data_IF_874589541675
#
_entry.id   IF_874589541675
#
_cell.length_a   1.000
_cell.length_b   1.000
_cell.length_c   1.000
_cell.angle_alpha   90.00
_cell.angle_beta   90.00
_cell.angle_gamma   90.00
#
_symmetry.space_group_name_H-M   'P 1'
#
loop_
_entity.id
_entity.type
_entity.pdbx_description
1 polymer ?
#
# COMPACT_ATOMS: atom_id res chain seq x y z
N UNK A 1 -4.36 14.15 -15.78
CA UNK A 1 -2.62 15.03 -16.11
C UNK A 1 -1.48 14.56 -15.46
N UNK A 2 -0.28 14.86 -15.88
CA UNK A 2 1.01 14.32 -15.77
C UNK A 2 2.14 15.63 -14.86
N UNK A 3 2.61 14.99 -13.68
CA UNK A 3 3.36 16.19 -13.66
C UNK A 3 4.56 15.59 -13.25
N UNK A 4 5.73 16.21 -13.33
CA UNK A 4 7.15 15.65 -13.13
C UNK A 4 7.25 16.56 -12.18
N UNK A 5 8.06 15.79 -10.68
CA UNK A 5 8.88 16.64 -9.59
C UNK A 5 10.20 16.26 -9.20
N UNK A 6 11.00 16.91 -8.94
CA UNK A 6 11.98 16.48 -8.38
C UNK A 6 12.16 16.23 -6.75
N UNK A 7 12.39 14.97 -6.58
CA UNK A 7 12.38 14.59 -4.94
C UNK A 7 13.58 15.15 -4.04
N UNK A 8 13.51 15.93 -3.19
CA UNK A 8 14.74 16.55 -2.94
C UNK A 8 14.38 15.66 -1.59
N UNK A 9 15.89 15.48 -0.60
CA UNK A 9 16.32 14.37 0.58
C UNK A 9 15.98 15.82 1.70
N UNK A 10 15.10 15.79 2.35
CA UNK A 10 15.36 16.84 3.20
C UNK A 10 16.19 16.30 4.44
N UNK A 11 15.81 15.28 5.19
CA UNK A 11 16.60 14.79 5.92
C UNK A 11 16.48 13.37 5.97
N UNK A 12 16.56 12.12 6.99
CA UNK A 12 17.29 10.69 7.00
C UNK A 12 15.63 9.92 6.79
N UNK A 13 14.47 10.65 6.99
CA UNK A 13 12.98 10.54 6.81
C UNK A 13 12.11 11.56 6.73
N UNK A 14 12.81 12.79 5.87
CA UNK A 14 11.81 13.76 5.02
C UNK A 14 12.19 13.78 3.37
N UNK A 15 11.04 13.83 2.96
CA UNK A 15 11.18 13.85 1.41
C UNK A 15 10.43 15.23 1.21
N UNK A 16 11.06 16.04 0.17
CA UNK A 16 9.77 16.81 -0.18
C UNK A 16 9.45 16.76 -1.46
N UNK A 17 7.46 16.78 -1.81
CA UNK A 17 6.91 16.75 -2.99
C UNK A 17 6.83 17.88 -3.40
N UNK A 18 7.54 18.48 -4.25
CA UNK A 18 7.14 20.02 -5.12
C UNK A 18 5.30 19.77 -5.28
N UNK A 19 4.82 19.90 -4.69
CA UNK A 19 2.74 20.25 -4.63
C UNK A 19 3.17 21.19 -3.98
N UNK A 20 2.41 22.19 -4.12
CA UNK A 20 1.90 23.72 -3.29
C UNK A 20 0.92 22.71 -2.19
N UNK A 21 1.77 23.43 -0.87
CA UNK A 21 0.48 23.63 0.39
C UNK A 21 -0.33 24.21 -0.11
N UNK A 22 -2.10 23.93 0.63
CA UNK A 22 -2.96 24.22 0.69
C UNK A 22 -3.86 24.20 -0.72
N UNK A 23 -3.86 23.27 -1.36
CA UNK A 23 -4.68 23.10 -2.43
C UNK A 23 -5.96 23.33 -2.80
N UNK A 24 -6.08 24.60 -3.54
CA UNK A 24 -7.37 25.11 -3.67
C UNK A 24 -8.75 24.10 -4.37
N UNK A 25 -9.68 24.32 -3.64
CA UNK A 25 -10.87 23.11 -3.58
C UNK A 25 -11.06 22.55 -5.15
N UNK A 26 -10.67 23.15 -6.62
CA UNK A 26 -10.62 23.03 -7.83
C UNK A 26 -8.99 22.51 -8.32
N UNK A 27 -8.30 21.95 -6.94
CA UNK A 27 -7.04 21.75 -7.78
C UNK A 27 -6.67 20.27 -8.05
N UNK A 28 -6.13 19.87 -9.08
CA UNK A 28 -6.54 18.21 -9.58
C UNK A 28 -6.21 17.16 -8.82
N UNK A 29 -5.72 17.42 -7.37
CA UNK A 29 -5.72 16.08 -6.57
C UNK A 29 -6.04 16.37 -5.05
N UNK A 30 -7.66 17.23 -5.50
CA UNK A 30 -8.73 17.57 -4.02
C UNK A 30 -8.99 15.78 -4.74
N UNK A 31 -10.01 15.84 -3.22
CA UNK A 31 -10.46 14.48 -3.11
C UNK A 31 -10.01 12.77 -3.96
N UNK A 32 -9.16 13.17 -3.43
CA UNK A 32 -8.16 11.57 -4.19
C UNK A 32 -9.09 10.35 -3.54
N UNK A 33 -9.45 9.38 -4.73
CA UNK A 33 -10.21 8.22 -3.94
C UNK A 33 -9.87 6.94 -4.36
N UNK A 34 -8.51 6.71 -5.22
CA UNK A 34 -7.64 6.06 -5.66
C UNK A 34 -6.45 6.58 -5.96
N UNK A 35 -5.42 5.47 -5.26
CA UNK A 35 -4.08 5.69 -5.38
C UNK A 35 -3.15 4.40 -5.28
N UNK A 36 -2.10 4.62 -6.47
CA UNK A 36 -1.22 3.62 -6.67
C UNK A 36 0.43 3.95 -6.94
N UNK A 37 1.03 3.68 -5.45
CA UNK A 37 2.26 3.61 -5.22
C UNK A 37 3.46 2.62 -6.02
N UNK A 38 4.32 3.32 -7.14
CA UNK A 38 5.11 2.24 -7.80
C UNK A 38 6.52 2.97 -7.47
N UNK A 39 6.94 1.75 -7.05
CA UNK A 39 8.93 1.91 -6.59
C UNK A 39 9.49 1.32 -7.85
N UNK A 40 10.34 2.07 -8.84
CA UNK A 40 10.89 1.76 -9.55
C UNK A 40 12.42 1.91 -9.46
N UNK A 41 13.27 0.69 -8.48
CA UNK A 41 14.57 0.90 -8.07
C UNK A 41 15.49 0.85 -9.30
N UNK A 42 15.72 0.46 -10.80
CA UNK A 42 16.35 0.27 -11.46
C UNK A 42 16.36 2.04 -12.15
N UNK A 43 15.38 2.31 -12.23
CA UNK A 43 15.53 3.83 -12.59
C UNK A 43 15.30 5.44 -11.80
N UNK A 44 15.57 4.76 -10.58
CA UNK A 44 15.62 6.19 -9.32
C UNK A 44 14.50 6.28 -9.46
N UNK A 45 13.22 6.04 -9.96
CA UNK A 45 12.06 6.50 -9.91
C UNK A 45 10.60 6.45 -8.74
N UNK A 46 9.96 7.41 -8.69
CA UNK A 46 8.78 6.89 -7.46
C UNK A 46 7.68 7.49 -9.07
N UNK A 47 6.96 6.88 -8.86
CA UNK A 47 5.42 6.77 -9.88
C UNK A 47 3.99 6.61 -9.23
N UNK A 48 3.67 7.46 -8.52
CA UNK A 48 2.97 7.81 -7.79
C UNK A 48 1.46 8.05 -8.83
N UNK A 49 0.43 7.44 -9.22
CA UNK A 49 -0.71 7.81 -9.92
C UNK A 49 -1.62 7.20 -9.03
N UNK A 50 -2.84 8.15 -9.70
CA UNK A 50 -4.19 7.93 -9.12
C UNK A 50 -5.39 8.80 -9.83
N UNK A 51 -6.33 8.22 -9.01
CA UNK A 51 -7.67 8.88 -9.19
C UNK A 51 -8.31 9.37 -8.65
N UNK A 52 -9.11 10.82 -8.67
CA UNK A 52 -10.09 11.70 -8.34
C UNK A 52 -11.27 11.55 -8.54
N UNK A 53 -12.32 12.41 -7.66
CA UNK A 53 -13.71 12.26 -8.78
C UNK A 53 -14.11 13.00 -9.62
N UNK A 54 -12.92 13.79 -10.25
CA UNK A 54 -13.02 14.53 -11.68
C UNK A 54 -11.91 14.21 -12.37
N UNK A 55 -10.51 13.48 -12.13
CA UNK A 55 -9.74 13.26 -12.54
C UNK A 55 -8.66 12.56 -12.75
N UNK A 56 -7.69 11.84 -13.25
CA UNK A 56 -6.72 10.92 -13.19
C UNK A 56 -5.17 11.65 -13.14
N UNK A 57 -4.36 11.63 -12.25
CA UNK A 57 -3.56 11.97 -12.03
C UNK A 57 -2.12 11.14 -12.27
N UNK A 58 -0.90 11.38 -12.29
CA UNK A 58 0.59 10.75 -12.40
C UNK A 58 1.31 11.88 -11.48
N UNK A 59 2.58 11.85 -10.91
CA UNK A 59 3.23 12.29 -10.53
C UNK A 59 4.53 11.08 -10.22
N UNK A 60 5.08 11.86 -11.05
CA UNK A 60 6.74 11.20 -11.63
C UNK A 60 7.94 11.92 -10.60
N UNK A 61 8.09 11.23 -9.26
CA UNK A 61 8.87 11.70 -8.58
C UNK A 61 10.78 11.22 -9.08
N UNK A 62 11.51 12.31 -9.77
CA UNK A 62 12.82 11.42 -10.03
C UNK A 62 14.09 12.05 -8.44
N UNK A 63 15.09 11.09 -8.34
CA UNK A 63 15.63 11.05 -7.50
C UNK A 63 17.27 11.24 -8.56
N UNK A 64 17.44 12.75 -8.03
CA UNK A 64 18.69 13.63 -9.06
C UNK A 64 19.98 12.17 -8.37
N UNK A 65 20.75 12.33 -9.43
CA UNK A 65 21.73 11.25 -9.61
C UNK A 65 23.10 11.37 -8.49
N UNK A 66 22.96 12.74 -8.30
CA UNK A 66 24.45 13.56 -7.80
C UNK A 66 24.03 13.61 -5.86
N UNK A 67 23.01 12.98 -5.48
CA UNK A 67 22.24 12.57 -4.24
C UNK A 67 22.79 11.52 -3.59
N UNK A 68 23.28 11.28 -2.62
CA UNK A 68 23.46 10.28 -1.67
C UNK A 68 22.23 9.51 -1.01
N UNK A 69 21.33 9.17 -1.47
CA UNK A 69 19.83 8.74 -1.01
C UNK A 69 20.23 7.32 -0.30
N UNK A 70 20.75 6.42 -0.68
CA UNK A 70 21.23 4.78 -0.25
C UNK A 70 20.31 4.03 -1.31
N UNK A 71 19.88 3.01 -0.85
CA UNK A 71 19.49 2.11 -1.53
C UNK A 71 17.55 2.10 -1.18
N UNK A 72 17.08 1.83 -2.39
CA UNK A 72 15.14 1.81 -2.01
C UNK A 72 14.65 1.48 -0.73
N UNK A 73 15.29 0.12 -0.49
CA UNK A 73 15.03 -0.33 1.01
C UNK A 73 15.19 0.32 2.11
N UNK A 74 15.81 1.27 2.19
CA UNK A 74 16.09 2.40 3.20
C UNK A 74 15.54 3.42 3.06
N UNK A 75 14.46 4.25 1.95
CA UNK A 75 13.73 4.90 1.69
C UNK A 75 12.64 4.96 1.30
N UNK A 76 11.91 3.54 1.20
CA UNK A 76 10.69 3.37 1.07
C UNK A 76 9.56 3.66 2.06
N UNK A 77 9.92 3.36 3.16
CA UNK A 77 9.44 3.81 4.32
C UNK A 77 8.92 5.22 4.60
N UNK A 78 9.68 6.00 4.69
CA UNK A 78 10.70 7.78 4.64
C UNK A 78 9.44 8.48 3.63
N UNK A 79 9.61 7.72 2.27
CA UNK A 79 9.11 7.56 1.18
C UNK A 79 7.75 7.92 1.26
N UNK A 80 6.88 7.04 1.60
CA UNK A 80 5.44 6.27 2.09
C UNK A 80 4.77 7.76 2.95
N UNK A 81 5.99 8.12 4.02
CA UNK A 81 5.22 8.91 5.47
C UNK A 81 5.21 10.39 4.24
N UNK A 82 6.55 10.87 3.46
CA UNK A 82 6.42 12.10 2.84
C UNK A 82 5.24 12.01 1.95
N UNK A 83 4.40 10.77 1.29
CA UNK A 83 3.93 10.75 0.66
C UNK A 83 2.48 10.85 1.48
N UNK A 84 2.01 10.54 2.26
CA UNK A 84 1.22 10.73 3.46
C UNK A 84 1.32 11.99 3.70
N UNK A 85 1.93 12.66 3.94
CA UNK A 85 2.24 13.95 4.53
C UNK A 85 1.76 14.70 3.58
N UNK A 86 2.29 14.82 2.21
CA UNK A 86 2.07 15.43 1.39
C UNK A 86 0.34 15.52 0.69
N UNK A 87 -0.31 14.73 0.32
CA UNK A 87 -1.34 14.13 -0.10
C UNK A 87 -2.23 14.24 1.00
N UNK A 88 -3.80 14.70 0.59
CA UNK A 88 -4.64 14.85 1.65
C UNK A 88 -5.04 12.93 1.00
N UNK A 89 -5.43 12.18 2.18
CA UNK A 89 -5.85 11.20 1.73
C UNK A 89 -6.80 10.31 2.36
N UNK A 90 -7.17 11.41 3.16
CA UNK A 90 -8.62 11.38 3.99
C UNK A 90 -9.82 10.74 3.47
N UNK A 91 -9.83 10.78 2.33
CA UNK A 91 -11.11 10.12 0.66
C UNK A 91 -10.83 9.14 -0.13
N UNK A 92 -9.23 8.33 -0.14
CA UNK A 92 -8.99 7.58 -0.59
C UNK A 92 -9.52 6.30 0.04
N UNK A 93 -10.11 5.33 -0.75
CA UNK A 93 -11.05 4.35 -0.64
C UNK A 93 -9.97 3.14 -1.41
N UNK A 94 -9.09 2.78 -1.77
CA UNK A 94 -8.44 1.96 -2.57
C UNK A 94 -6.81 2.43 -2.25
N UNK A 95 -5.92 2.00 -1.97
CA UNK A 95 -4.63 1.93 -1.95
C UNK A 95 -3.83 0.91 -2.53
N UNK A 96 -2.82 0.88 -3.57
CA UNK A 96 -1.83 -0.29 -4.21
C UNK A 96 -0.42 0.43 -4.03
N UNK A 97 0.30 -0.76 -3.34
CA UNK A 97 1.81 -0.40 -3.20
C UNK A 97 2.62 -1.00 -3.86
N UNK A 98 3.06 -1.13 -4.94
CA UNK A 98 3.52 -2.04 -5.76
C UNK A 98 5.32 -1.55 -5.89
N UNK A 99 6.14 -2.31 -5.53
CA UNK A 99 7.68 -2.20 -5.81
C UNK A 99 8.09 -3.38 -6.54
N UNK A 100 9.13 -2.71 -7.34
CA UNK A 100 9.46 -3.59 -8.72
C UNK A 100 10.70 -3.65 -8.63
N UNK A 101 11.25 -4.64 -8.92
CA UNK A 101 12.93 -4.90 -8.70
C UNK A 101 13.79 -4.89 -8.14
N UNK A 102 13.56 -4.57 -7.11
CA UNK A 102 14.62 -4.98 -5.46
C UNK A 102 14.70 -6.40 -4.92
N UNK A 103 15.90 -6.68 -4.71
CA UNK A 103 16.48 -7.69 -4.13
C UNK A 103 16.40 -8.09 -2.76
N UNK A 104 16.67 -7.41 -1.86
CA UNK A 104 16.46 -7.22 -0.76
C UNK A 104 15.02 -6.43 -0.02
N UNK A 105 14.70 -7.25 1.33
CA UNK A 105 13.42 -6.47 2.16
C UNK A 105 13.08 -5.09 2.32
N UNK A 106 12.44 -4.45 1.97
CA UNK A 106 12.32 -3.20 2.64
C UNK A 106 12.31 -2.78 4.09
N UNK A 107 13.35 -2.37 4.42
CA UNK A 107 13.64 -2.28 5.97
C UNK A 107 13.48 -0.89 6.66
N UNK A 108 12.50 -0.07 6.26
CA UNK A 108 11.60 0.96 6.55
C UNK A 108 10.24 1.26 6.82
N UNK A 109 9.51 0.01 6.12
CA UNK A 109 8.28 -0.18 6.45
C UNK A 109 8.06 -0.99 7.84
N UNK A 110 8.19 -0.45 8.83
CA UNK A 110 7.97 -0.78 9.81
C UNK A 110 6.53 -0.60 10.91
N UNK A 111 5.96 -0.75 11.73
CA UNK A 111 4.62 -1.00 12.40
C UNK A 111 4.35 0.66 12.67
N UNK A 112 5.03 1.55 12.87
CA UNK A 112 4.54 2.86 12.98
C UNK A 112 4.35 3.27 11.79
N UNK A 113 5.54 3.09 10.48
CA UNK A 113 4.95 3.62 9.34
C UNK A 113 3.64 3.34 8.65
N UNK A 114 3.30 2.15 8.78
CA UNK A 114 1.97 1.42 8.40
C UNK A 114 0.99 2.13 9.12
N UNK A 115 0.96 2.48 10.76
CA UNK A 115 0.39 3.05 11.68
C UNK A 115 -0.33 4.51 11.03
N UNK A 116 1.15 5.23 10.66
CA UNK A 116 1.19 6.56 10.21
C UNK A 116 0.17 6.62 8.96
N UNK A 117 0.79 6.29 8.16
CA UNK A 117 -0.37 5.89 6.54
C UNK A 117 -1.64 5.55 6.85
N UNK A 118 -1.86 4.68 7.67
CA UNK A 118 -3.19 3.55 7.79
C UNK A 118 -4.08 4.69 8.54
N UNK A 119 -3.76 5.55 9.93
CA UNK A 119 -4.89 6.48 10.45
C UNK A 119 -5.11 7.79 9.16
N UNK A 120 -4.14 8.33 8.09
CA UNK A 120 -4.61 9.02 7.50
C UNK A 120 -5.74 8.70 5.99
N UNK A 121 -6.22 7.26 6.54
CA UNK A 121 -7.14 7.24 5.43
C UNK A 121 -8.82 6.37 6.07
N UNK A 122 -9.37 6.82 7.16
CA UNK A 122 -10.20 6.22 7.37
C UNK A 122 -11.38 5.92 6.45
N UNK A 123 -11.39 5.93 5.43
CA UNK A 123 -12.00 5.15 4.02
C UNK A 123 -11.79 4.22 3.33
N UNK A 124 -10.07 3.73 3.97
CA UNK A 124 -9.86 2.87 2.57
C UNK A 124 -10.77 1.26 3.01
N UNK A 125 -11.30 1.11 1.37
CA UNK A 125 -11.65 -0.39 1.77
C UNK A 125 -11.11 -1.37 1.29
N UNK A 126 -9.68 -0.71 0.20
CA UNK A 126 -9.11 -1.83 -0.31
C UNK A 126 -8.09 -1.62 -0.38
N UNK A 127 -6.64 -2.36 0.02
CA UNK A 127 -4.94 -2.41 0.39
C UNK A 127 -5.07 -3.48 -0.83
N UNK A 128 -3.66 -3.09 -1.24
CA UNK A 128 -3.10 -4.22 -2.18
C UNK A 128 -1.48 -3.71 -1.92
N UNK A 129 -0.87 -5.25 -1.94
CA UNK A 129 0.41 -4.35 -1.48
C UNK A 129 1.29 -5.71 -2.25
N UNK A 130 2.17 -5.45 -3.77
CA UNK A 130 3.00 -6.27 -4.23
C UNK A 130 4.27 -5.77 -3.90
N UNK A 131 4.94 -7.26 -3.54
CA UNK A 131 6.69 -6.66 -3.57
C UNK A 131 7.51 -7.38 -4.68
N UNK A 132 8.36 -7.15 -5.05
CA UNK A 132 9.25 -7.94 -6.01
C UNK A 132 9.16 -9.51 -6.02
N UNK A 133 9.50 -10.10 -7.13
CA UNK A 133 9.65 -11.77 -6.69
C UNK A 133 10.80 -11.90 -6.05
N UNK A 134 11.73 -11.13 -6.06
CA UNK A 134 13.44 -11.91 -5.49
C UNK A 134 13.07 -11.36 -3.99
N UNK A 135 12.16 -10.28 -3.91
CA UNK A 135 12.16 -9.70 -2.38
C UNK A 135 11.49 -10.96 -1.59
N UNK A 136 12.71 -11.05 0.01
CA UNK A 136 12.12 -12.24 0.77
C UNK A 136 10.68 -12.05 1.08
N UNK A 137 10.16 -10.29 1.07
CA UNK A 137 9.19 -9.72 1.87
C UNK A 137 9.19 -10.01 3.44
N UNK A 138 9.02 -8.90 4.07
CA UNK A 138 9.11 -9.09 5.51
C UNK A 138 8.06 -7.64 6.39
N UNK A 139 7.00 -7.23 5.64
CA UNK A 139 6.28 -6.31 6.10
C UNK A 139 4.66 -7.11 6.67
N UNK A 140 5.12 -8.10 6.09
CA UNK A 140 3.33 -8.43 6.73
C UNK A 140 2.67 -8.16 8.15
N UNK A 141 4.20 -8.64 9.06
CA UNK A 141 3.90 -8.76 10.49
C UNK A 141 3.79 -7.38 10.69
N UNK A 142 4.15 -6.43 10.68
CA UNK A 142 4.30 -4.85 10.89
C UNK A 142 2.63 -4.35 9.97
N UNK A 143 2.36 -4.52 9.10
CA UNK A 143 0.99 -3.91 8.48
C UNK A 143 -0.03 -4.97 8.96
N UNK A 144 -0.08 -6.24 9.62
CA UNK A 144 -0.97 -6.54 10.21
C UNK A 144 -0.99 -6.05 11.42
N UNK A 145 -0.33 -5.91 12.33
CA UNK A 145 -0.04 -5.22 13.19
C UNK A 145 -0.75 -3.32 13.56
N UNK A 146 -0.49 -3.09 12.38
CA UNK A 146 -0.81 -1.59 12.36
C UNK A 146 -2.60 -2.05 11.75
N UNK A 147 -3.00 -2.62 11.24
CA UNK A 147 -4.86 -3.19 11.02
C UNK A 147 -5.55 -3.80 12.13
N UNK A 148 -4.04 -4.12 13.30
CA UNK A 148 -5.22 -4.38 14.33
C UNK A 148 -4.83 -3.37 15.67
N UNK A 149 -4.19 -1.96 15.18
CA UNK A 149 -3.75 -1.02 15.93
C UNK A 149 -5.90 -0.19 16.01
N UNK A 150 -5.94 0.10 17.15
CA UNK A 150 -6.59 0.92 17.74
C UNK A 150 -6.59 2.86 17.58
N UNK A 151 -7.44 3.53 16.59
CA UNK A 151 -7.19 4.96 16.50
C UNK A 151 -7.44 5.72 17.78
N UNK A 152 -6.65 6.50 18.36
CA UNK A 152 -6.18 6.81 19.75
C UNK A 152 -8.10 7.96 20.27
N UNK A 153 -8.40 8.26 19.18
CA UNK A 153 -9.76 8.74 19.48
C UNK A 153 -11.04 8.49 19.48
N UNK A 154 -10.80 7.42 18.19
CA UNK A 154 -12.24 6.69 18.38
C UNK A 154 -12.36 5.02 18.60
N UNK A 155 -11.29 5.03 19.61
CA UNK A 155 -11.08 3.36 19.61
C UNK A 155 -11.23 2.32 18.78
N UNK A 156 -11.83 2.68 17.39
CA UNK A 156 -12.18 1.55 16.17
C UNK A 156 -10.48 1.61 15.56
N UNK A 157 -10.83 0.02 15.28
CA UNK A 157 -9.36 -0.61 14.20
C UNK A 157 -9.04 1.11 13.48
N UNK A 158 -7.80 1.40 13.09
CA UNK A 158 -7.58 1.76 11.88
C UNK A 158 -8.19 1.30 10.51
N UNK A 159 -8.59 1.87 9.78
CA UNK A 159 -9.13 1.52 8.05
C UNK A 159 -10.12 1.06 8.42
N UNK A 160 -11.14 1.17 9.23
CA UNK A 160 -12.52 0.42 9.73
C UNK A 160 -13.33 0.01 8.80
N UNK A 161 -13.16 0.60 7.28
CA UNK A 161 -14.00 0.40 6.23
C UNK A 161 -13.25 -0.91 5.54
N UNK A 162 -12.14 -1.06 6.12
CA UNK A 162 -11.27 -2.24 4.97
C UNK A 162 -12.29 -3.22 4.74
N UNK A 163 -12.09 -3.60 3.33
CA UNK A 163 -13.00 -5.05 3.42
C UNK A 163 -12.35 -5.67 2.51
N UNK A 164 -10.87 -5.52 1.72
CA UNK A 164 -10.68 -6.27 0.64
C UNK A 164 -8.94 -6.12 1.03
N UNK A 165 -8.14 -6.99 1.40
CA UNK A 165 -6.74 -6.72 1.44
C UNK A 165 -5.89 -7.80 0.50
N UNK A 166 -5.23 -7.41 -0.15
CA UNK A 166 -4.30 -8.40 -1.28
C UNK A 166 -3.01 -8.17 -1.05
N UNK A 167 -2.65 -9.28 -0.97
CA UNK A 167 -0.94 -9.26 -0.60
C UNK A 167 0.40 -10.44 -1.37
N UNK A 168 1.09 -9.64 -2.16
CA UNK A 168 1.35 -10.56 -2.82
C UNK A 168 3.28 -10.70 -3.44
N UNK A 169 3.79 -11.89 -2.87
CA UNK A 169 5.33 -12.00 -3.19
C UNK A 169 5.98 -11.38 -1.69
N UNK A 170 5.15 -11.42 -0.77
CA UNK A 170 5.54 -11.49 0.84
C UNK A 170 5.40 -12.72 1.15
N UNK A 171 6.56 -13.33 1.75
CA UNK A 171 7.15 -14.64 2.10
C UNK A 171 6.88 -14.62 4.01
N UNK A 172 6.81 -13.68 4.47
CA UNK A 172 6.51 -13.48 5.79
C UNK A 172 5.40 -13.49 6.42
N UNK A 173 4.46 -13.92 5.56
CA UNK A 173 3.07 -14.35 5.87
C UNK A 173 2.48 -15.76 6.89
N UNK A 174 1.70 -15.81 7.65
CA UNK A 174 1.03 -16.77 7.57
C UNK A 174 -0.73 -17.00 7.81
N UNK A 175 -1.07 -18.11 7.61
CA UNK A 175 -2.68 -18.56 7.91
C UNK A 175 -2.84 -18.24 9.30
N UNK A 176 -2.17 -18.34 10.19
CA UNK A 176 -2.49 -17.55 11.65
C UNK A 176 -2.81 -16.12 12.10
N UNK A 177 -1.57 -15.78 11.17
CA UNK A 177 -1.68 -14.23 11.44
C UNK A 177 -3.32 -13.71 10.93
N UNK A 178 -3.62 -14.14 9.37
CA UNK A 178 -4.31 -13.53 8.68
C UNK A 178 -5.59 -13.53 9.82
N UNK A 179 -5.78 -15.07 10.33
CA UNK A 179 -6.96 -15.19 11.05
C UNK A 179 -7.38 -14.64 12.18
N UNK A 180 -6.06 -14.18 12.43
CA UNK A 180 -6.26 -13.71 14.01
C UNK A 180 -6.68 -11.63 13.54
N UNK A 181 -6.20 -11.64 12.76
CA UNK A 181 -6.28 -10.08 11.97
C UNK A 181 -8.02 -10.60 12.04
N UNK A 182 -8.83 -11.30 11.06
CA UNK A 182 -10.20 -11.30 10.78
C UNK A 182 -10.86 -11.82 12.14
N UNK A 183 -10.37 -12.35 13.07
CA UNK A 183 -11.14 -12.82 14.23
C UNK A 183 -11.03 -11.22 14.82
N UNK A 184 -10.38 -10.56 15.22
CA UNK A 184 -9.96 -9.20 15.79
C UNK A 184 -11.13 -8.30 15.21
N UNK A 185 -10.99 -7.59 13.73
CA UNK A 185 -11.70 -7.14 12.80
C UNK A 185 -13.41 -7.56 12.91
N UNK A 186 -13.77 -9.00 12.71
CA UNK A 186 -15.13 -9.36 13.04
C UNK A 186 -15.72 -9.29 14.12
N UNK A 187 -14.73 -9.54 15.52
CA UNK A 187 -15.69 -9.15 17.08
C UNK A 187 -15.80 -7.18 17.35
N UNK A 188 -15.30 -6.91 16.31
CA UNK A 188 -15.21 -5.49 16.38
C UNK A 188 -16.68 -4.83 15.10
N UNK A 189 -17.04 -5.86 14.46
CA UNK A 189 -17.88 -5.46 13.40
C UNK A 189 -17.53 -4.29 12.30
N UNK A 190 -16.11 -4.88 12.27
CA UNK A 190 -15.15 -4.31 11.00
C UNK A 190 -14.86 -5.34 10.14
N UNK A 191 -15.73 -6.72 9.38
CA UNK A 191 -15.05 -7.53 9.10
C UNK A 191 -14.31 -7.65 7.49
N UNK A 192 -12.92 -8.47 7.49
CA UNK A 192 -12.58 -8.50 6.07
C UNK A 192 -13.39 -9.56 5.76
N UNK A 193 -13.66 -9.25 4.19
CA UNK A 193 -14.59 -9.77 3.28
C UNK A 193 -13.65 -10.42 1.99
N UNK A 194 -12.87 -9.63 1.98
CA UNK A 194 -11.81 -10.75 0.96
C UNK A 194 -10.13 -10.39 1.00
N UNK A 195 -10.06 -11.64 1.40
CA UNK A 195 -8.31 -12.03 1.26
C UNK A 195 -8.00 -12.61 0.23
N UNK A 196 -6.70 -12.06 -0.38
CA UNK A 196 -6.09 -12.42 -1.50
C UNK A 196 -4.82 -12.31 -1.10
N UNK A 197 -3.92 -13.55 -1.25
CA UNK A 197 -2.74 -14.02 -1.09
C UNK A 197 -2.02 -15.21 -1.21
N UNK A 198 -0.44 -14.50 -2.18
CA UNK A 198 -0.13 -15.50 -2.78
C UNK A 198 1.32 -16.12 -1.74
N UNK A 199 1.27 -17.20 -1.03
CA UNK A 199 2.72 -17.76 -0.35
C UNK A 199 3.83 -18.35 -1.20
N UNK A 200 4.65 -18.32 -1.61
CA UNK A 200 5.59 -19.07 -1.65
C UNK A 200 5.49 -20.78 -1.34
N UNK A 201 5.18 -20.96 -0.57
CA UNK A 201 4.68 -22.10 0.09
C UNK A 201 3.66 -23.19 -0.66
N UNK A 202 2.77 -22.12 -0.76
CA UNK A 202 1.14 -22.91 -1.70
C UNK A 202 1.79 -23.01 -3.48
N UNK A 203 2.93 -22.58 -3.62
CA UNK A 203 3.29 -22.72 -5.33
C UNK A 203 3.52 -24.19 -5.75
N UNK A 204 3.90 -25.12 -4.56
CA UNK A 204 4.11 -26.82 -4.82
C UNK A 204 3.00 -27.12 -3.98
N UNK A 205 1.80 -26.53 -3.64
CA UNK A 205 0.40 -27.59 -3.27
C UNK A 205 -0.06 -28.03 -4.03
N UNK A 206 -0.49 -29.49 -4.56
CA UNK A 206 -0.70 -29.90 -5.46
C UNK A 206 -2.71 -29.85 -4.98
N UNK A 207 -2.85 -30.00 -3.87
CA UNK A 207 -4.07 -30.09 -3.38
C UNK A 207 -4.45 -29.09 -2.65
N UNK A 208 -5.55 -27.88 -3.23
CA UNK A 208 -5.35 -26.73 -2.10
C UNK A 208 -6.27 -27.25 -0.65
N UNK A 209 -6.65 -28.54 -0.55
CA UNK A 209 -7.76 -28.90 1.04
C UNK A 209 -6.68 -28.86 1.77
N UNK A 210 -4.89 -29.41 0.95
CA UNK A 210 -4.29 -29.90 1.87
C UNK A 210 -3.85 -28.96 2.55
N UNK A 211 -4.65 -27.33 2.64
CA UNK A 211 -3.84 -26.16 3.20
C UNK A 211 -4.71 -25.88 4.70
N UNK A 212 -4.16 -24.79 5.40
CA UNK A 212 -4.80 -24.22 6.86
C UNK A 212 -6.20 -22.93 6.29
N UNK A 213 -6.13 -22.99 4.90
CA UNK A 213 -7.33 -21.91 4.44
C UNK A 213 -9.06 -22.10 4.41
N UNK A 214 -8.82 -23.40 5.03
CA UNK A 214 -10.53 -23.53 5.66
C UNK A 214 -10.81 -22.85 6.90
N UNK A 215 -9.77 -22.49 7.46
CA UNK A 215 -9.54 -21.65 8.98
C UNK A 215 -10.00 -20.25 8.86
N UNK A 216 -9.60 -19.80 7.33
CA UNK A 216 -9.49 -18.67 7.06
C UNK A 216 -10.93 -18.45 6.57
N UNK A 217 -11.40 -19.11 5.86
CA UNK A 217 -12.31 -19.12 5.29
C UNK A 217 -13.97 -19.46 6.39
N UNK A 218 -14.02 -19.46 7.54
CA UNK A 218 -14.61 -19.84 8.53
C UNK A 218 -14.88 -17.94 9.26
N UNK A 219 -14.11 -16.92 8.43
CA UNK A 219 -13.76 -15.93 9.60
C UNK A 219 -13.54 -14.62 8.19
N UNK A 220 -13.34 -14.90 7.29
CA UNK A 220 -13.12 -14.49 5.60
C UNK A 220 -14.28 -15.14 4.69
N UNK A 221 -15.14 -14.22 3.85
CA UNK A 221 -15.80 -14.60 3.03
C UNK A 221 -15.29 -15.12 1.52
N UNK A 222 -14.19 -14.47 0.83
CA UNK A 222 -13.77 -14.91 0.33
C UNK A 222 -11.74 -15.15 0.64
N UNK A 223 -11.11 -15.95 0.15
CA UNK A 223 -9.84 -16.10 0.85
C UNK A 223 -9.58 -17.19 -1.05
N UNK A 224 -8.63 -15.77 -1.29
CA UNK A 224 -8.08 -16.42 -2.56
C UNK A 224 -6.39 -16.61 -2.63
N UNK A 225 -6.06 -17.47 -3.47
CA UNK A 225 -4.47 -17.80 -3.60
C UNK A 225 -3.98 -16.94 -4.87
N UNK A 226 -5.04 -16.57 -5.64
CA UNK A 226 -4.42 -15.90 -6.80
C UNK A 226 -4.52 -14.14 -6.62
N UNK A 227 -4.25 -13.32 -6.05
CA UNK A 227 -4.03 -11.97 -6.26
C UNK A 227 -4.23 -11.64 -7.52
N UNK A 228 -5.75 -10.50 -7.63
CA UNK A 228 -6.35 -9.96 -9.27
C UNK A 228 -4.75 -9.51 -9.47
N UNK A 229 -4.53 -9.32 -11.27
CA UNK A 229 -4.06 -8.32 -11.35
C UNK A 229 -4.75 -6.74 -11.37
N UNK A 230 -3.85 -5.99 -10.36
CA UNK A 230 -4.19 -4.47 -10.07
C UNK A 230 -3.90 -3.62 -11.41
N UNK A 231 -4.60 -2.62 -12.09
CA UNK A 231 -4.40 -2.02 -13.17
C UNK A 231 -4.43 -0.88 -13.02
N UNK A 232 -3.17 -0.03 -13.37
CA UNK A 232 -2.92 1.13 -12.92
C UNK A 232 -3.73 1.87 -13.83
N UNK A 233 -4.03 3.38 -13.21
CA UNK A 233 -5.13 4.52 -13.30
C UNK A 233 -5.07 4.00 -15.37
N UNK A 234 -6.00 4.14 -15.93
CA UNK A 234 -5.95 4.33 -17.30
C UNK A 234 -6.31 5.71 -17.85
N UNK A 235 -5.09 6.55 -18.11
CA UNK A 235 -4.91 7.89 -18.77
C UNK A 235 -5.80 8.16 -19.68
N UNK A 236 -6.58 9.04 -20.20
CA UNK A 236 -7.53 9.07 -21.27
C UNK A 236 -6.09 9.40 -22.14
N UNK A 237 -6.29 8.42 -23.51
CA UNK A 237 -5.32 8.87 -24.77
C UNK A 237 -5.75 10.10 -24.75
N UNK A 238 -4.82 10.72 -25.11
CA UNK A 238 -5.15 12.10 -26.26
C UNK A 238 -4.85 11.99 -27.13
N UNK A 239 -5.45 11.64 -28.47
CA UNK A 239 -5.71 11.62 -29.37
C UNK A 239 -4.75 13.37 -30.04
N UNK A 240 -3.48 13.26 -30.72
CA UNK A 240 -3.07 14.05 -31.45
C UNK A 240 -3.34 14.25 -33.05
#
# INVERSE_FOLDING_TARGET
MRFSVWLEKRDDSHFLFGIPDGLEDWHHLHDIKQLFIKYRSASRCIMIEGTTSRNTFQITAFIHSDTEFGGMSKISGPLIHSIADTLDMSLVEELTIQETAYHRPPLTFTRDAWTHLLEKMPLLKKLHIRWGRTSNGGCCREILSALTTPHIDTGALLCPVLERFTLRYDKSWSSLQFHRLAQERSSRKQPLKWLSVRSSHYQDVENIEDTDLDMLREVVEIVDLEPPLIESAVFPTVEW
#
